data_IF_684002711101
#
_entry.id   IF_684002711101
#
_cell.length_a   1.000
_cell.length_b   1.000
_cell.length_c   1.000
_cell.angle_alpha   90.00
_cell.angle_beta   90.00
_cell.angle_gamma   90.00
#
_symmetry.space_group_name_H-M   'P 1'
#
loop_
_entity.id
_entity.type
_entity.pdbx_description
1 polymer ?
#
# COMPACT_ATOMS: atom_id res chain seq x y z
N UNK A 1 -5.77 5.68 10.82
CA UNK A 1 -4.17 7.00 10.51
C UNK A 1 -4.66 7.28 9.21
N UNK A 2 -4.89 8.27 8.33
CA UNK A 2 -4.99 9.11 7.18
C UNK A 2 -3.52 9.36 6.65
N UNK A 3 -3.43 9.02 5.42
CA UNK A 3 -2.17 10.14 4.83
C UNK A 3 -1.97 11.37 4.90
N UNK A 4 -0.86 12.19 4.98
CA UNK A 4 -1.02 13.73 4.50
C UNK A 4 -1.91 14.04 3.34
N UNK A 5 -2.22 15.35 3.17
CA UNK A 5 -3.15 16.34 2.32
C UNK A 5 -2.07 16.24 0.88
N UNK A 6 -0.96 16.22 1.17
CA UNK A 6 0.11 16.38 0.11
C UNK A 6 0.45 14.92 -0.28
N UNK A 7 -0.33 13.86 0.42
CA UNK A 7 -0.50 12.32 -0.13
C UNK A 7 -1.60 11.96 -0.58
N UNK A 8 -1.90 12.77 -2.10
CA UNK A 8 -3.08 12.73 -2.35
C UNK A 8 -3.37 11.34 -3.13
N UNK A 9 -2.12 9.96 -3.13
CA UNK A 9 -2.20 9.01 -3.97
C UNK A 9 -2.11 9.16 -5.46
N UNK A 10 -0.75 8.67 -6.22
CA UNK A 10 -0.53 8.82 -7.68
C UNK A 10 -0.20 7.55 -8.05
N UNK A 11 -0.95 7.31 -9.22
CA UNK A 11 -1.69 6.39 -10.02
C UNK A 11 0.11 6.50 -11.13
N UNK A 12 0.35 5.42 -11.25
CA UNK A 12 1.23 5.13 -12.35
C UNK A 12 0.28 4.79 -13.59
N UNK A 13 0.47 5.51 -14.78
CA UNK A 13 -0.53 6.03 -15.89
C UNK A 13 -0.82 4.99 -17.29
N UNK A 14 1.07 4.15 -16.52
CA UNK A 14 1.12 3.00 -18.06
C UNK A 14 0.38 1.78 -17.29
N UNK A 15 -0.54 1.76 -16.26
CA UNK A 15 -0.91 0.58 -15.44
C UNK A 15 -2.94 0.82 -15.66
N UNK A 16 -3.63 0.14 -16.77
CA UNK A 16 -4.74 0.04 -17.12
C UNK A 16 -5.47 -0.79 -16.59
N UNK A 17 -6.49 -0.99 -16.48
CA UNK A 17 -7.55 -2.03 -16.40
C UNK A 17 -6.95 -3.11 -17.33
N UNK A 18 -7.42 -2.61 -18.77
CA UNK A 18 -6.80 -3.84 -20.14
C UNK A 18 -5.68 -4.31 -19.87
N UNK A 19 -4.58 -3.75 -19.21
CA UNK A 19 -3.04 -4.76 -19.17
C UNK A 19 -3.17 -5.21 -17.89
N UNK A 20 -3.80 -5.16 -16.63
CA UNK A 20 -3.61 -5.76 -15.34
C UNK A 20 -3.31 -7.47 -15.57
N UNK A 21 -3.18 -8.09 -16.52
CA UNK A 21 -2.81 -9.44 -16.52
C UNK A 21 -1.47 -9.67 -16.63
N UNK A 22 -1.25 -8.36 -17.40
CA UNK A 22 0.38 -8.65 -17.77
C UNK A 22 1.68 -7.59 -16.87
N UNK A 23 0.67 -6.63 -16.35
CA UNK A 23 1.51 -5.70 -15.41
C UNK A 23 0.79 -6.33 -13.73
N UNK A 24 0.23 -5.79 -12.93
CA UNK A 24 0.01 -6.10 -11.44
C UNK A 24 -0.15 -7.49 -11.33
N UNK A 25 -0.81 -8.11 -11.78
CA UNK A 25 -1.35 -9.63 -11.68
C UNK A 25 -0.45 -10.66 -12.68
N UNK A 26 1.25 -10.03 -12.87
CA UNK A 26 2.00 -11.06 -13.00
C UNK A 26 2.55 -11.66 -11.95
N UNK A 27 3.02 -12.29 -11.79
CA UNK A 27 3.93 -12.86 -10.74
C UNK A 27 4.98 -12.09 -10.82
N UNK A 28 5.42 -11.21 -9.33
CA UNK A 28 7.27 -11.10 -9.52
C UNK A 28 6.32 -8.78 -9.84
N UNK A 29 5.66 -9.03 -10.74
CA UNK A 29 5.33 -7.66 -11.13
C UNK A 29 5.99 -6.57 -10.18
N UNK A 30 5.69 -6.37 -9.02
CA UNK A 30 5.79 -5.13 -8.05
C UNK A 30 7.12 -5.04 -7.37
N UNK A 31 7.54 -6.63 -7.42
CA UNK A 31 8.86 -6.61 -7.05
C UNK A 31 9.80 -6.02 -8.03
N UNK A 32 9.76 -6.31 -9.26
CA UNK A 32 10.73 -6.18 -10.55
C UNK A 32 10.17 -4.31 -10.93
N UNK A 33 9.22 -3.66 -10.23
CA UNK A 33 9.41 -2.31 -10.13
C UNK A 33 9.36 -1.23 -8.84
N UNK A 34 9.59 -2.29 -7.92
CA UNK A 34 10.07 -1.50 -6.71
C UNK A 34 11.33 -0.73 -6.47
N UNK A 35 11.34 0.50 -6.24
CA UNK A 35 12.51 1.08 -6.71
C UNK A 35 13.53 0.29 -5.81
N UNK A 36 14.95 0.42 -5.78
CA UNK A 36 16.32 0.25 -5.28
C UNK A 36 15.64 0.90 -3.79
N UNK A 37 16.32 0.01 -2.29
CA UNK A 37 16.37 1.17 -1.14
C UNK A 37 17.58 1.71 -1.10
N UNK A 38 18.49 1.91 -1.96
CA UNK A 38 19.27 3.07 -1.73
C UNK A 38 18.85 4.49 -2.65
N UNK A 39 17.37 4.42 -3.52
CA UNK A 39 16.27 5.45 -3.78
C UNK A 39 15.61 5.58 -2.55
N UNK A 40 15.23 4.71 -2.19
CA UNK A 40 13.77 5.57 -0.54
C UNK A 40 14.36 5.51 0.39
N UNK A 41 15.09 4.85 0.28
CA UNK A 41 15.69 5.52 2.07
C UNK A 41 16.13 6.78 2.10
N UNK A 42 16.90 7.61 1.54
CA UNK A 42 16.72 9.18 1.49
C UNK A 42 16.26 9.69 1.24
N UNK A 43 14.64 9.16 0.71
CA UNK A 43 13.26 9.65 0.73
C UNK A 43 12.79 9.82 2.17
N UNK A 44 13.14 8.66 2.82
CA UNK A 44 12.30 8.05 3.98
C UNK A 44 13.17 9.33 5.14
N UNK A 45 14.45 9.42 5.02
CA UNK A 45 14.67 9.91 6.09
C UNK A 45 14.73 11.65 5.57
N UNK A 46 14.23 11.98 4.75
CA UNK A 46 13.52 13.65 4.61
C UNK A 46 12.72 13.71 5.26
N UNK A 47 11.42 12.52 5.00
CA UNK A 47 10.35 12.57 5.90
C UNK A 47 10.03 12.69 7.29
N UNK A 48 11.40 11.60 7.56
CA UNK A 48 11.28 11.85 8.84
C UNK A 48 11.54 13.24 9.80
N UNK A 49 12.93 13.45 9.36
CA UNK A 49 13.11 15.13 9.52
C UNK A 49 12.15 16.05 9.57
N UNK A 50 11.76 15.90 8.61
CA UNK A 50 10.60 17.36 8.73
C UNK A 50 9.19 17.09 9.19
N UNK A 51 8.27 15.38 9.59
CA UNK A 51 7.32 14.98 10.11
C UNK A 51 7.62 14.80 11.41
N UNK A 52 8.89 13.92 11.99
CA UNK A 52 8.71 13.21 13.04
C UNK A 52 10.30 13.07 13.80
N UNK A 53 10.84 14.89 13.74
CA UNK A 53 11.97 14.40 14.35
C UNK A 53 12.37 14.28 15.58
N UNK A 54 13.40 13.30 15.56
CA UNK A 54 13.80 12.53 17.13
C UNK A 54 13.03 11.57 17.30
N UNK A 55 12.11 11.01 16.37
CA UNK A 55 11.76 9.56 16.44
C UNK A 55 11.95 8.71 15.84
N UNK A 56 12.28 7.41 16.06
CA UNK A 56 12.68 6.01 16.08
C UNK A 56 12.20 5.77 14.27
N UNK A 57 13.22 5.67 13.15
CA UNK A 57 12.93 5.18 12.22
C UNK A 57 12.24 3.67 12.25
N UNK A 58 12.33 3.08 12.82
CA UNK A 58 11.59 1.55 13.07
C UNK A 58 10.44 1.76 13.24
N UNK A 59 9.88 2.86 14.22
CA UNK A 59 8.41 3.27 13.63
C UNK A 59 7.62 3.26 12.88
N UNK A 60 8.35 3.72 11.85
CA UNK A 60 7.48 4.18 10.66
C UNK A 60 7.81 3.00 8.96
N UNK A 61 7.09 2.88 8.44
CA UNK A 61 7.64 2.23 6.89
C UNK A 61 7.20 3.83 5.98
N UNK A 62 8.20 3.69 5.03
CA UNK A 62 7.49 4.49 3.50
C UNK A 62 6.94 3.39 2.64
N UNK A 63 5.54 3.81 2.86
CA UNK A 63 4.87 3.33 1.84
C UNK A 63 3.86 4.11 1.08
N UNK A 64 3.56 3.61 0.07
CA UNK A 64 2.42 4.28 -1.00
C UNK A 64 0.96 3.80 -0.80
N UNK A 65 0.54 4.86 -0.67
CA UNK A 65 -1.09 5.42 -0.46
C UNK A 65 -1.63 4.25 -1.51
N UNK A 66 -1.31 4.12 -2.50
CA UNK A 66 -1.89 3.64 -3.57
C UNK A 66 -0.72 2.54 -3.90
N UNK A 67 -0.79 1.30 -3.45
CA UNK A 67 -0.10 0.73 -3.66
C UNK A 67 0.36 -0.39 -4.92
N UNK A 68 1.62 -0.41 -4.80
CA UNK A 68 2.27 -0.84 -6.12
C UNK A 68 1.33 -2.24 -7.07
N UNK A 69 1.15 -2.99 -6.15
CA UNK A 69 -0.02 -3.92 -6.60
C UNK A 69 -1.19 -3.37 -7.23
N UNK A 70 -1.43 -2.49 -7.05
CA UNK A 70 -3.02 -1.78 -7.45
C UNK A 70 -2.44 -0.33 -8.53
N UNK A 71 -1.03 -0.58 -9.04
CA UNK A 71 -0.57 0.18 -9.92
C UNK A 71 -0.73 1.68 -9.54
N UNK A 72 0.07 1.89 -8.30
CA UNK A 72 0.59 2.73 -7.69
C UNK A 72 1.72 3.59 -8.39
N UNK A 73 2.53 4.56 -8.03
CA UNK A 73 3.42 5.31 -8.73
C UNK A 73 4.82 5.03 -8.09
N UNK A 74 5.69 4.00 -8.71
CA UNK A 74 6.53 3.63 -7.68
C UNK A 74 7.46 5.36 -6.66
N UNK A 75 8.13 5.82 -7.34
CA UNK A 75 8.42 7.02 -6.72
C UNK A 75 7.75 8.76 -6.70
N UNK A 76 6.88 8.14 -7.02
CA UNK A 76 5.86 10.08 -7.23
C UNK A 76 5.39 10.13 -5.28
N UNK A 77 6.28 11.42 -4.79
CA UNK A 77 6.34 11.67 -3.52
C UNK A 77 4.55 11.84 -3.27
N UNK A 78 3.45 12.34 -4.24
CA UNK A 78 2.19 12.53 -3.78
C UNK A 78 1.65 10.95 -3.79
N UNK A 79 2.47 9.98 -3.57
CA UNK A 79 1.94 8.52 -3.12
C UNK A 79 2.59 7.98 -1.92
N UNK A 80 3.75 8.56 -1.94
CA UNK A 80 4.39 7.94 -0.93
C UNK A 80 4.43 8.75 0.63
N UNK A 81 4.43 8.45 1.97
CA UNK A 81 4.06 8.70 3.24
C UNK A 81 4.79 7.71 4.01
N UNK A 82 5.14 8.45 5.07
CA UNK A 82 5.16 7.73 6.57
C UNK A 82 4.33 6.84 7.02
N UNK A 83 3.83 5.61 6.73
CA UNK A 83 2.97 4.55 7.57
C UNK A 83 3.17 4.22 8.72
N UNK A 84 2.95 4.34 10.08
CA UNK A 84 3.33 3.79 11.47
C UNK A 84 3.18 2.24 11.25
N UNK A 85 4.16 1.85 11.87
CA UNK A 85 4.12 0.24 12.27
C UNK A 85 3.36 -0.04 13.82
N UNK A 86 3.12 1.20 14.41
CA UNK A 86 1.98 0.27 15.48
C UNK A 86 0.64 1.40 15.92
N UNK A 87 0.22 0.86 16.45
CA UNK A 87 -1.21 1.74 16.82
C UNK A 87 -2.18 1.09 15.98
N UNK A 88 -3.45 1.62 16.09
CA UNK A 88 -4.46 1.32 15.52
C UNK A 88 -4.34 1.82 14.30
N UNK A 89 -5.22 1.19 12.90
CA UNK A 89 -4.78 0.96 11.84
C UNK A 89 -3.07 1.28 11.46
N UNK A 90 -2.60 0.48 11.73
CA UNK A 90 -1.44 0.54 11.16
C UNK A 90 -0.44 0.04 9.94
N UNK A 91 0.78 -0.49 9.28
CA UNK A 91 0.92 -0.34 8.37
C UNK A 91 0.84 -2.07 8.08
N UNK A 92 0.78 -2.78 8.91
CA UNK A 92 0.23 -4.11 8.56
C UNK A 92 -1.07 -4.45 8.53
N UNK A 93 -2.39 -3.45 8.95
CA UNK A 93 -3.59 -3.30 8.28
C UNK A 93 -3.88 -3.28 7.09
N UNK A 94 -2.67 -2.05 6.62
CA UNK A 94 -2.93 -1.32 5.46
C UNK A 94 -2.64 -2.54 4.09
N UNK A 95 -1.52 -3.39 5.00
CA UNK A 95 -0.84 -4.65 4.14
C UNK A 95 -1.94 -5.35 3.67
N UNK A 96 -2.53 -5.82 4.99
CA UNK A 96 -3.73 -6.80 4.68
C UNK A 96 -5.04 -6.39 3.40
N UNK A 97 -5.41 -5.16 3.78
CA UNK A 97 -6.34 -4.30 3.01
C UNK A 97 -5.47 -4.04 1.55
N UNK A 98 -4.46 -3.98 0.74
CA UNK A 98 -3.43 -4.30 -0.27
C UNK A 98 -3.50 -5.23 -1.07
N UNK A 99 -3.02 -6.55 -0.16
CA UNK A 99 -3.65 -7.87 -0.57
C UNK A 99 -4.46 -8.38 -0.97
N UNK A 100 -5.68 -8.05 0.23
CA UNK A 100 -7.11 -8.38 -0.19
C UNK A 100 -7.49 -7.51 -1.99
N UNK A 101 -7.17 -6.65 -1.98
CA UNK A 101 -7.68 -5.61 -2.82
C UNK A 101 -7.19 -6.12 -4.21
N UNK A 102 -5.63 -6.50 -4.44
CA UNK A 102 -5.23 -6.88 -5.36
C UNK A 102 -5.77 -7.85 -5.57
N UNK A 103 -6.12 -9.00 -4.48
CA UNK A 103 -6.51 -10.15 -4.81
C UNK A 103 -8.03 -10.33 -6.02
N UNK A 104 -8.77 -9.03 -5.19
CA UNK A 104 -10.20 -8.95 -5.79
C UNK A 104 -9.85 -8.17 -7.08
N UNK A 105 -8.69 -7.53 -7.39
CA UNK A 105 -8.89 -7.05 -8.85
C UNK A 105 -8.33 -8.30 -9.51
N UNK A 106 -7.43 -9.13 -9.72
CA UNK A 106 -6.80 -10.32 -10.48
C UNK A 106 -7.80 -10.82 -10.62
N UNK A 107 -8.65 -11.25 -9.49
CA UNK A 107 -9.89 -12.13 -9.70
C UNK A 107 -11.00 -11.62 -10.55
N UNK A 108 -10.99 -10.31 -11.01
CA UNK A 108 -11.87 -9.82 -11.87
C UNK A 108 -13.34 -9.21 -11.06
N UNK A 109 -13.11 -9.28 -9.88
CA UNK A 109 -14.56 -9.60 -8.67
C UNK A 109 -14.40 -7.74 -8.36
N UNK A 110 -13.38 -6.91 -8.46
CA UNK A 110 -13.58 -5.54 -8.27
C UNK A 110 -12.61 -4.59 -9.47
N UNK A 111 -13.30 -3.70 -10.18
CA UNK A 111 -12.35 -3.16 -11.49
C UNK A 111 -11.23 -2.36 -10.39
N UNK A 112 -9.88 -2.22 -11.10
CA UNK A 112 -8.89 -1.42 -10.68
C UNK A 112 -8.83 0.00 -9.94
N UNK A 113 -9.61 0.78 -11.11
CA UNK A 113 -10.13 1.35 -10.83
C UNK A 113 -10.31 2.00 -9.66
N UNK A 114 -11.67 1.24 -8.90
CA UNK A 114 -12.75 1.35 -7.94
C UNK A 114 -11.62 1.02 -6.51
N UNK A 115 -10.86 0.41 -6.81
CA UNK A 115 -10.14 -0.22 -5.96
C UNK A 115 -8.90 0.99 -5.63
N UNK A 116 -8.58 1.59 -6.35
CA UNK A 116 -7.67 2.65 -6.16
C UNK A 116 -8.29 3.90 -5.70
N UNK A 117 -9.45 4.52 -5.76
CA UNK A 117 -10.29 5.26 -5.32
C UNK A 117 -10.67 5.12 -3.96
N UNK A 118 -11.19 3.74 -3.47
CA UNK A 118 -11.33 3.05 -2.34
C UNK A 118 -10.50 3.31 -1.16
N UNK A 119 -9.41 2.87 -1.58
CA UNK A 119 -7.91 3.26 -1.01
C UNK A 119 -7.38 4.52 -0.74
N UNK A 120 -7.30 5.41 -2.15
CA UNK A 120 -7.17 6.43 -1.74
C UNK A 120 -8.04 7.56 -1.30
N UNK A 121 -9.34 7.38 -0.71
CA UNK A 121 -10.31 8.23 -0.38
C UNK A 121 -10.22 7.88 0.91
N UNK A 122 -10.04 6.55 1.78
CA UNK A 122 -10.15 6.12 2.92
C UNK A 122 -9.66 5.12 3.23
N UNK A 123 -8.58 4.54 3.13
CA UNK A 123 -8.17 3.18 3.43
C UNK A 123 -8.54 2.55 4.68
N UNK A 124 -8.80 2.94 5.96
CA UNK A 124 -9.34 2.56 6.40
C UNK A 124 -10.88 2.09 6.55
N UNK A 125 -11.70 3.15 5.98
CA UNK A 125 -13.15 2.88 5.49
C UNK A 125 -13.07 1.25 4.40
N UNK A 126 -11.83 1.72 3.26
CA UNK A 126 -11.61 0.55 2.40
C UNK A 126 -11.25 -0.84 3.80
N UNK A 127 -10.51 -1.06 4.71
CA UNK A 127 -10.07 -1.84 5.26
C UNK A 127 -11.33 -2.63 5.58
N UNK A 128 -12.01 -1.77 6.33
CA UNK A 128 -13.79 -2.62 6.91
C UNK A 128 -14.46 -3.17 5.74
N UNK A 129 -14.50 -3.15 4.42
CA UNK A 129 -15.19 -3.05 3.70
C UNK A 129 -14.74 -4.02 3.10
N UNK A 130 -13.45 -4.31 2.29
CA UNK A 130 -12.75 -5.72 1.55
C UNK A 130 -11.87 -6.55 2.31
N UNK A 131 -11.75 -6.52 3.37
CA UNK A 131 -10.71 -7.06 4.08
C UNK A 131 -11.33 -7.73 5.23
N UNK A 132 -12.93 -8.54 4.98
CA UNK A 132 -13.33 -8.89 5.69
C UNK A 132 -13.07 -10.20 6.09
N UNK A 133 -13.59 -10.86 7.24
CA UNK A 133 -12.51 -11.74 7.98
C UNK A 133 -12.83 -13.41 6.66
N UNK A 134 -14.14 -13.21 5.84
CA UNK A 134 -13.92 -14.43 4.96
C UNK A 134 -12.97 -14.00 3.78
N UNK A 135 -12.86 -12.73 3.74
CA UNK A 135 -11.54 -12.25 2.64
C UNK A 135 -10.34 -12.40 3.12
N UNK A 136 -10.11 -12.41 4.01
CA UNK A 136 -8.81 -12.65 5.21
C UNK A 136 -8.36 -13.88 5.11
N UNK A 137 -9.17 -14.76 5.49
CA UNK A 137 -9.16 -16.26 5.51
C UNK A 137 -8.97 -16.76 4.28
N UNK A 138 -9.60 -16.21 2.91
CA UNK A 138 -9.66 -17.27 1.48
C UNK A 138 -8.52 -16.59 0.90
N UNK A 139 -8.06 -15.94 1.27
CA UNK A 139 -6.78 -15.54 0.42
C UNK A 139 -5.18 -15.82 0.91
N UNK A 140 -5.85 -16.35 2.38
CA UNK A 140 -4.46 -17.17 3.55
C UNK A 140 -3.85 -16.27 3.96
N UNK A 141 -4.15 -14.54 3.97
CA UNK A 141 -3.37 -13.53 4.30
C UNK A 141 -3.05 -13.64 5.92
N UNK A 142 -2.23 -14.90 5.97
CA UNK A 142 -1.26 -14.32 7.57
C UNK A 142 -0.76 -13.18 7.61
N UNK A 143 -1.42 -12.17 8.84
CA UNK A 143 -0.61 -11.05 9.36
C UNK A 143 0.25 -11.61 9.69
N UNK A 144 1.38 -11.33 9.93
CA UNK A 144 2.48 -11.47 10.37
C UNK A 144 2.44 -10.72 11.87
N UNK A 145 1.84 -11.26 12.86
CA UNK A 145 1.72 -11.62 14.46
C UNK A 145 2.64 -12.33 15.15
N UNK A 146 3.63 -12.70 14.39
CA UNK A 146 4.48 -13.43 14.99
C UNK A 146 5.95 -12.85 14.43
N UNK A 147 7.10 -12.58 15.26
CA UNK A 147 7.30 -12.84 16.89
C UNK A 147 7.94 -12.22 17.58
N UNK A 148 7.51 -11.74 19.03
CA UNK A 148 8.21 -11.17 20.00
C UNK A 148 7.87 -12.63 21.13
N UNK A 149 8.40 -13.25 21.12
CA UNK A 149 8.61 -14.52 22.46
C UNK A 149 9.41 -13.15 23.53
#
# INVERSE_FOLDING_TARGET
>A
MLPPRDTPGAVDPSITQANIGTTICRPGYARSVRPAFAVTAPVKRRLMDAQHPGESFANYELDHLIPISLGGAPLDLRDLWLQPRRGHANAADKNALAYVLWRLVCERRVPLRTAQQAIRRDWTTAYDTYATPENLARYHFRHRQEERD
#
